data_IF_488972057971
#
_entry.id   IF_488972057971
#
_cell.length_a   1.000
_cell.length_b   1.000
_cell.length_c   1.000
_cell.angle_alpha   90.00
_cell.angle_beta   90.00
_cell.angle_gamma   90.00
#
_symmetry.space_group_name_H-M   'P 1'
#
loop_
_entity.id
_entity.type
_entity.pdbx_description
1 polymer ?
#
# COMPACT_ATOMS: atom_id res chain seq x y z
N UNK A 1 24.95 8.18 -2.55
CA UNK A 1 23.64 9.56 -2.41
C UNK A 1 22.12 8.80 -2.83
N UNK A 2 22.26 7.73 -4.01
CA UNK A 2 21.14 7.89 -4.45
C UNK A 2 19.70 6.34 -3.12
N UNK A 3 20.91 5.83 -2.43
CA UNK A 3 20.03 5.38 -1.52
C UNK A 3 19.43 6.18 -0.18
N UNK A 4 20.11 6.91 0.17
CA UNK A 4 19.89 7.91 1.42
C UNK A 4 18.91 8.55 1.01
N UNK A 5 18.75 9.16 -0.36
CA UNK A 5 17.67 10.04 -1.16
C UNK A 5 16.40 8.97 -1.16
N UNK A 6 16.50 8.09 -1.37
CA UNK A 6 15.76 6.64 -1.73
C UNK A 6 15.22 6.45 -0.29
N UNK A 7 15.72 6.45 0.67
CA UNK A 7 15.62 6.07 1.99
C UNK A 7 14.62 7.09 2.71
N UNK A 8 14.88 8.46 2.26
CA UNK A 8 14.01 9.96 3.00
C UNK A 8 12.70 9.58 1.78
N UNK A 9 12.52 9.21 0.76
CA UNK A 9 11.07 9.20 0.11
C UNK A 9 10.31 7.92 0.55
N UNK A 10 11.06 6.81 1.22
CA UNK A 10 10.40 6.24 1.78
C UNK A 10 9.91 6.43 2.68
N UNK A 11 10.60 7.10 4.17
CA UNK A 11 10.34 7.60 5.27
C UNK A 11 9.02 8.43 4.97
N UNK A 12 9.38 9.93 4.16
CA UNK A 12 8.16 10.69 3.95
C UNK A 12 6.80 10.09 3.19
N UNK A 13 7.09 8.96 2.46
CA UNK A 13 5.96 8.06 1.97
C UNK A 13 5.19 6.99 3.49
N UNK A 14 5.75 6.69 3.78
CA UNK A 14 5.31 5.88 5.46
C UNK A 14 4.61 7.11 5.98
N UNK A 15 5.26 7.92 7.00
CA UNK A 15 4.69 8.82 7.64
C UNK A 15 3.69 9.50 6.99
N UNK A 16 3.43 9.89 6.08
CA UNK A 16 2.32 10.35 5.46
C UNK A 16 1.14 9.56 5.64
N UNK A 17 1.43 8.07 4.85
CA UNK A 17 0.36 7.07 4.68
C UNK A 17 -0.18 7.48 5.89
N UNK A 18 0.42 6.88 7.03
CA UNK A 18 0.40 6.31 8.60
C UNK A 18 -0.55 7.75 9.29
N UNK A 19 -0.23 9.36 9.03
CA UNK A 19 -1.13 10.09 9.28
C UNK A 19 -2.00 10.06 8.99
N UNK A 20 -2.28 9.99 7.56
CA UNK A 20 -3.33 9.49 6.57
C UNK A 20 -4.52 8.79 7.39
N UNK A 21 -4.18 7.09 7.13
CA UNK A 21 -4.69 6.35 8.22
C UNK A 21 -5.07 6.33 9.47
N UNK A 22 -4.53 7.17 10.27
CA UNK A 22 -4.37 7.07 11.56
C UNK A 22 -5.81 8.51 11.45
N UNK A 23 -5.75 9.45 10.93
CA UNK A 23 -6.89 10.63 10.48
C UNK A 23 -7.93 10.26 10.09
N UNK A 24 -8.23 9.03 9.43
CA UNK A 24 -9.04 8.30 8.93
C UNK A 24 -9.81 7.73 9.60
N UNK A 25 -9.10 6.45 10.24
CA UNK A 25 -9.57 5.74 11.35
C UNK A 25 -10.11 6.43 12.60
N UNK A 26 -9.15 7.54 12.88
CA UNK A 26 -9.62 8.62 14.28
C UNK A 26 -8.79 7.28 15.04
N UNK A 27 -7.57 6.82 14.79
CA UNK A 27 -6.98 5.75 15.97
C UNK A 27 -5.36 5.98 16.08
N UNK A 28 -4.83 6.27 16.98
CA UNK A 28 -3.24 6.81 16.58
C UNK A 28 -2.28 5.25 16.42
N UNK A 29 -3.21 4.01 17.20
CA UNK A 29 -2.87 2.69 16.96
C UNK A 29 -3.03 2.05 15.52
N UNK A 30 -3.93 2.76 14.56
CA UNK A 30 -3.56 2.73 12.96
C UNK A 30 -2.76 2.62 11.94
N UNK A 31 -2.31 1.45 11.60
CA UNK A 31 -1.37 1.33 10.39
C UNK A 31 -1.79 1.34 8.93
N UNK A 32 -1.18 1.79 8.05
CA UNK A 32 -1.37 1.69 6.84
C UNK A 32 -1.18 0.51 5.50
N UNK A 33 -1.02 -0.63 6.86
CA UNK A 33 -0.94 -1.65 6.06
C UNK A 33 -1.87 -2.67 6.00
N UNK A 34 -3.10 -2.33 6.99
CA UNK A 34 -4.27 -2.67 7.77
C UNK A 34 -5.36 -3.05 6.17
N UNK A 35 -5.50 -2.58 5.21
CA UNK A 35 -6.14 -3.01 4.28
C UNK A 35 -5.26 -4.15 2.50
N UNK A 36 -4.67 -4.29 3.27
CA UNK A 36 -3.84 -5.63 2.60
C UNK A 36 -2.61 -4.86 1.30
N UNK A 37 -2.37 -3.60 1.43
CA UNK A 37 -1.57 -3.56 0.38
C UNK A 37 -0.29 -4.29 0.55
N UNK A 38 0.16 -4.20 1.69
CA UNK A 38 1.41 -5.52 1.76
C UNK A 38 1.49 -6.62 1.56
N UNK A 39 0.52 -7.24 2.02
CA UNK A 39 -0.19 -8.74 1.72
C UNK A 39 -0.05 -8.97 0.28
N UNK A 40 -0.89 -7.85 -0.72
CA UNK A 40 -0.35 -8.01 -2.37
C UNK A 40 0.42 -7.52 -2.86
N UNK A 41 1.45 -6.79 -2.12
CA UNK A 41 3.10 -6.37 -2.67
C UNK A 41 3.77 -7.65 -2.63
N UNK A 42 3.85 -8.47 -1.39
CA UNK A 42 4.49 -9.52 -1.14
C UNK A 42 4.03 -10.71 -2.40
N UNK A 43 2.59 -10.80 -2.28
CA UNK A 43 2.11 -11.87 -3.49
C UNK A 43 2.65 -11.68 -4.37
N UNK A 44 2.88 -10.25 -5.22
CA UNK A 44 2.95 -9.74 -6.38
C UNK A 44 4.13 -9.77 -6.77
N UNK A 45 5.36 -9.59 -5.55
CA UNK A 45 7.20 -10.02 -5.61
C UNK A 45 7.30 -11.17 -5.69
N UNK A 46 6.82 -12.13 -5.16
CA UNK A 46 6.90 -13.48 -5.03
C UNK A 46 6.64 -14.29 -6.34
N UNK A 47 5.36 -13.63 -7.30
CA UNK A 47 5.17 -13.99 -8.29
C UNK A 47 5.90 -14.11 -9.14
N UNK A 48 6.56 -12.73 -9.49
CA UNK A 48 7.24 -12.14 -10.39
C UNK A 48 8.94 -13.10 -9.99
N UNK A 49 9.59 -13.46 -8.79
CA UNK A 49 10.46 -14.11 -8.85
C UNK A 49 10.46 -15.56 -9.31
N UNK A 50 9.03 -15.46 -9.28
CA UNK A 50 9.08 -17.52 -10.39
C UNK A 50 9.48 -17.24 -11.60
N UNK A 51 9.06 -15.65 -12.17
CA UNK A 51 8.73 -15.68 -13.48
C UNK A 51 10.55 -15.51 -14.11
N UNK A 52 10.72 -16.28 -15.37
CA UNK A 52 11.99 -16.12 -15.73
C UNK A 52 12.04 -15.51 -16.46
N UNK A 53 11.83 -14.05 -16.47
CA UNK A 53 11.78 -12.80 -17.13
C UNK A 53 12.63 -11.79 -16.35
N UNK A 54 13.80 -11.50 -17.00
CA UNK A 54 14.55 -10.38 -17.19
C UNK A 54 14.02 -8.67 -18.01
N UNK A 55 13.35 -8.59 -16.97
CA UNK A 55 12.76 -7.22 -17.63
C UNK A 55 13.50 -5.98 -16.86
N UNK A 56 14.00 -4.63 -17.29
CA UNK A 56 14.74 -3.91 -16.55
C UNK A 56 13.44 -2.74 -17.56
N UNK A 57 12.97 -1.85 -16.67
CA UNK A 57 12.35 -0.89 -17.07
C UNK A 57 12.30 0.03 -16.53
N UNK A 58 12.97 1.65 -16.58
CA UNK A 58 13.53 2.99 -15.83
C UNK A 58 14.27 2.68 -14.91
N UNK A 59 14.88 1.65 -15.02
CA UNK A 59 16.17 1.18 -13.48
C UNK A 59 15.17 0.42 -12.64
N UNK A 60 14.10 -0.15 -12.79
CA UNK A 60 13.72 -1.33 -12.06
C UNK A 60 13.31 -2.46 -12.51
N UNK A 61 13.52 -3.78 -12.16
CA UNK A 61 13.13 -5.10 -12.19
C UNK A 61 12.05 -5.57 -12.61
N UNK A 62 11.62 -6.69 -13.07
CA UNK A 62 10.07 -6.91 -12.55
C UNK A 62 9.69 -7.63 -11.04
N UNK A 63 10.76 -7.57 -10.67
CA UNK A 63 10.04 -7.43 -9.19
C UNK A 63 9.14 -6.60 -7.86
N UNK A 64 9.58 -5.27 -8.43
CA UNK A 64 9.68 -4.00 -7.69
C UNK A 64 7.95 -3.13 -8.02
N UNK A 65 8.07 -3.62 -9.84
CA UNK A 65 6.83 -3.77 -10.73
C UNK A 65 5.90 -4.13 -10.55
N UNK A 66 6.09 -6.21 -10.17
CA UNK A 66 4.75 -6.92 -9.87
C UNK A 66 4.48 -6.45 -8.30
N UNK A 67 5.55 -6.06 -7.50
CA UNK A 67 4.80 -5.74 -5.66
C UNK A 67 3.99 -4.33 -6.06
N UNK A 68 4.06 -3.28 -7.00
CA UNK A 68 3.27 -1.62 -7.01
C UNK A 68 1.91 -2.66 -7.73
N UNK A 69 1.79 -3.90 -8.95
CA UNK A 69 0.98 -3.50 -9.11
C UNK A 69 -0.16 -5.18 -8.56
N UNK A 70 0.69 -5.52 -7.70
CA UNK A 70 -0.10 -6.33 -6.95
C UNK A 70 -0.77 -5.87 -5.66
N UNK A 71 -0.34 -4.67 -4.76
CA UNK A 71 -0.65 -3.76 -4.13
C UNK A 71 -1.83 -3.15 -4.46
N UNK A 72 -1.95 -2.31 -5.54
CA UNK A 72 -2.84 -1.75 -6.37
C UNK A 72 -4.28 -2.72 -6.59
N UNK A 73 -3.85 -3.71 -7.01
CA UNK A 73 -4.75 -5.14 -7.43
C UNK A 73 -5.55 -5.34 -6.10
N UNK A 74 -4.99 -5.47 -4.55
CA UNK A 74 -5.45 -5.83 -3.66
C UNK A 74 -6.34 -4.76 -2.95
N UNK A 75 -6.10 -3.41 -3.48
CA UNK A 75 -6.57 -2.20 -2.72
C UNK A 75 -8.00 -2.45 -3.25
N UNK A 76 -7.52 -2.84 -5.02
CA UNK A 76 -9.34 -2.69 -5.84
C UNK A 76 -10.03 -3.91 -5.20
N UNK A 77 -9.17 -5.07 -4.79
CA UNK A 77 -10.30 -6.13 -4.17
C UNK A 77 -10.60 -5.84 -2.97
N UNK A 78 -10.31 -5.03 -2.39
CA UNK A 78 -10.38 -4.70 -0.70
C UNK A 78 -11.62 -3.62 -0.91
N UNK A 79 -11.49 -2.61 -2.00
CA UNK A 79 -12.36 -1.73 -1.81
C UNK A 79 -13.62 -2.39 -2.32
N UNK A 80 -13.58 -3.28 -3.96
CA UNK A 80 -14.69 -3.31 -4.11
C UNK A 80 -15.69 -5.01 -2.98
N UNK A 81 -15.26 -5.27 -2.38
CA UNK A 81 -15.46 -6.53 -1.40
C UNK A 81 -15.94 -5.64 -0.19
N UNK A 82 -15.38 -4.35 0.26
CA UNK A 82 -16.20 -3.64 0.81
C UNK A 82 -17.33 -3.00 0.90
N UNK A 83 -17.63 -2.47 -0.02
CA UNK A 83 -19.02 -1.52 -0.72
C UNK A 83 -19.83 -2.32 -0.53
N UNK A 84 -20.68 -1.32 0.39
CA UNK A 84 -21.76 -1.83 0.37
C UNK A 84 -23.45 -1.12 0.45
N UNK A 85 -24.40 -1.09 -0.77
CA UNK A 85 -25.16 -0.35 -1.08
C UNK A 85 -24.39 0.80 -1.37
N UNK A 86 -23.13 0.65 -2.44
CA UNK A 86 -22.70 2.08 -2.83
C UNK A 86 -21.65 2.71 -1.96
N UNK A 87 -22.02 2.31 -0.48
CA UNK A 87 -21.01 3.02 0.28
C UNK A 87 -19.63 2.01 1.01
N UNK A 88 -18.71 2.84 1.61
CA UNK A 88 -17.77 1.97 1.41
C UNK A 88 -17.46 2.14 3.35
N UNK A 89 -18.04 1.48 4.22
CA UNK A 89 -18.12 1.61 5.99
C UNK A 89 -16.89 1.38 6.24
N UNK A 90 -16.01 1.83 7.08
CA UNK A 90 -14.31 1.80 7.76
C UNK A 90 -15.02 0.39 7.88
N UNK A 91 -15.70 -0.13 8.76
CA UNK A 91 -15.55 -1.84 9.64
C UNK A 91 -15.35 -3.06 8.41
N UNK A 92 -16.87 -2.56 7.11
CA UNK A 92 -16.45 -2.86 6.30
C UNK A 92 -15.17 -3.72 5.43
N UNK A 93 -14.23 -2.21 4.76
CA UNK A 93 -13.35 -2.14 4.41
C UNK A 93 -12.02 -3.08 5.16
N UNK A 94 -12.14 -2.72 6.51
CA UNK A 94 -11.09 -3.37 7.57
C UNK A 94 -11.32 -4.70 7.63
N UNK A 95 -12.84 -5.41 7.47
CA UNK A 95 -13.05 -6.52 7.89
C UNK A 95 -12.72 -7.35 6.20
N UNK A 96 -12.62 -6.66 5.19
CA UNK A 96 -12.09 -6.69 3.82
C UNK A 96 -11.47 -7.03 3.60
N UNK A 97 -10.12 -5.95 4.18
CA UNK A 97 -8.95 -6.15 3.87
C UNK A 97 -8.38 -7.35 5.03
N UNK A 98 -8.90 -7.91 5.94
CA UNK A 98 -8.00 -8.87 6.82
C UNK A 98 -8.74 -9.97 5.87
N UNK A 99 -9.59 -10.24 5.51
CA UNK A 99 -10.08 -11.51 4.42
C UNK A 99 -8.99 -11.46 3.44
N UNK A 100 -9.02 -10.31 2.65
CA UNK A 100 -8.36 -10.73 1.37
C UNK A 100 -6.49 -10.86 1.74
N UNK A 101 -5.89 -10.20 3.00
CA UNK A 101 -4.81 -10.48 3.27
C UNK A 101 -4.48 -11.77 3.76
N UNK A 102 -5.58 -12.62 4.65
CA UNK A 102 -5.29 -13.62 4.81
C UNK A 102 -5.16 -14.51 3.69
N UNK A 103 -5.86 -14.41 2.41
CA UNK A 103 -6.13 -14.88 0.85
C UNK A 103 -4.88 -14.82 0.47
N UNK A 104 -4.66 -13.51 0.31
CA UNK A 104 -2.86 -13.85 -0.34
C UNK A 104 -1.54 -14.02 0.63
N UNK A 105 -1.91 -13.87 1.64
CA UNK A 105 -0.82 -14.77 3.09
C UNK A 105 -1.09 -16.32 2.42
N UNK A 106 -2.23 -16.99 2.23
CA UNK A 106 -1.90 -18.27 1.96
C UNK A 106 -2.05 -18.88 0.60
N UNK A 107 -2.14 -17.97 -0.24
CA UNK A 107 -1.26 -18.00 -1.62
C UNK A 107 -0.01 -17.80 -1.82
N UNK A 108 0.65 -17.19 -1.01
CA UNK A 108 1.91 -16.82 -0.39
C UNK A 108 2.84 -18.26 0.00
N UNK A 109 2.07 -18.92 1.16
CA UNK A 109 1.99 -19.92 1.76
C UNK A 109 2.17 -21.35 1.07
N UNK A 110 1.27 -21.42 -0.18
CA UNK A 110 0.96 -22.08 -1.10
C UNK A 110 2.32 -22.26 -1.91
N UNK A 111 2.59 -20.98 -2.32
CA UNK A 111 3.72 -20.55 -3.37
C UNK A 111 5.36 -21.60 -2.53
N UNK A 112 5.25 -20.82 -1.56
CA UNK A 112 6.64 -21.58 -0.55
C UNK A 112 6.81 -22.54 -0.32
N UNK A 113 4.98 -23.54 -0.23
CA UNK A 113 5.23 -24.67 0.47
C UNK A 113 5.88 -25.36 -1.57
N UNK A 114 5.67 -25.15 -2.37
CA UNK A 114 5.88 -25.87 -3.67
C UNK A 114 7.02 -25.26 -4.21
N UNK A 115 7.85 -24.38 -3.55
CA UNK A 115 9.24 -23.92 -3.92
C UNK A 115 10.30 -24.45 -4.43
N UNK A 116 10.28 -25.93 -4.01
CA UNK A 116 11.34 -26.84 -4.76
C UNK A 116 11.07 -27.18 -6.19
N UNK A 117 9.19 -27.36 -6.24
CA UNK A 117 8.99 -28.19 -7.95
C UNK A 117 9.14 -26.87 -8.73
N UNK A 118 8.95 -25.19 -7.49
CA UNK A 118 8.74 -24.09 -8.56
C UNK A 118 10.32 -23.38 -9.15
N UNK A 119 11.17 -24.30 -8.31
CA UNK A 119 12.51 -23.67 -8.12
C UNK A 119 12.26 -22.30 -7.41
N UNK A 120 12.02 -21.89 -6.96
CA UNK A 120 11.38 -20.68 -6.47
C UNK A 120 12.75 -20.17 -4.84
N UNK A 121 13.44 -19.02 -5.31
CA UNK A 121 14.52 -18.81 -4.31
C UNK A 121 13.59 -18.43 -3.38
N UNK A 122 13.81 -19.04 -2.27
CA UNK A 122 13.11 -19.03 -0.69
C UNK A 122 14.16 -17.41 -0.34
N UNK A 123 15.18 -17.51 -0.07
CA UNK A 123 16.76 -16.60 -0.20
C UNK A 123 15.97 -15.37 -0.51
N UNK A 124 15.35 -15.19 -1.59
CA UNK A 124 14.94 -14.01 -2.29
C UNK A 124 13.72 -13.57 -1.82
N UNK A 125 13.18 -14.09 -1.60
CA UNK A 125 11.47 -13.89 -1.07
C UNK A 125 11.35 -13.75 0.59
N UNK A 126 12.16 -14.26 1.21
CA UNK A 126 12.53 -13.68 2.77
C UNK A 126 13.37 -12.32 2.67
N UNK A 127 14.41 -11.97 2.00
CA UNK A 127 15.02 -10.80 1.85
C UNK A 127 14.21 -9.62 1.46
N UNK A 128 13.10 -10.13 0.25
CA UNK A 128 11.70 -8.81 0.38
C UNK A 128 10.92 -8.68 1.22
N UNK A 129 10.71 -9.92 1.58
CA UNK A 129 9.75 -9.44 2.80
C UNK A 129 10.12 -8.97 4.26
N UNK A 130 11.58 -9.15 4.48
CA UNK A 130 12.18 -8.43 5.47
C UNK A 130 12.40 -6.97 5.05
N UNK A 131 12.29 -6.29 3.67
CA UNK A 131 12.34 -5.01 3.72
C UNK A 131 14.20 -4.87 3.27
N UNK A 132 14.60 -4.06 2.20
CA UNK A 132 15.59 -3.34 2.02
C UNK A 132 15.23 -1.87 1.24
N UNK A 133 16.63 -1.20 1.11
CA UNK A 133 16.77 -0.11 0.37
C UNK A 133 17.18 -0.69 -0.37
N UNK A 134 16.77 -0.69 -1.44
CA UNK A 134 17.69 -1.26 -2.74
C UNK A 134 17.87 -0.09 -4.02
N UNK A 135 17.89 1.08 -3.49
CA UNK A 135 17.92 2.13 -4.80
C UNK A 135 19.03 2.42 -5.12
N UNK A 136 19.33 1.66 -6.31
CA UNK A 136 20.89 2.11 -7.07
C UNK A 136 21.12 3.41 -7.98
N UNK A 137 20.25 3.69 -8.21
CA UNK A 137 20.59 4.72 -9.68
C UNK A 137 19.27 6.13 -9.53
N UNK A 138 20.09 6.99 -10.12
CA UNK A 138 19.21 7.81 -10.18
C UNK A 138 18.12 7.87 -11.24
N UNK A 139 17.70 7.04 -11.75
CA UNK A 139 16.54 6.62 -12.66
C UNK A 139 15.59 6.45 -12.24
N UNK A 140 15.74 5.36 -10.83
CA UNK A 140 14.97 4.79 -9.76
C UNK A 140 13.93 6.06 -9.08
N UNK A 141 15.03 7.06 -8.39
CA UNK A 141 14.74 8.49 -8.06
C UNK A 141 13.80 9.25 -9.05
N UNK A 142 13.95 9.64 -9.92
CA UNK A 142 13.52 10.04 -11.05
C UNK A 142 12.34 9.59 -11.71
N UNK A 143 11.11 8.41 -10.86
CA UNK A 143 10.37 7.84 -10.96
C UNK A 143 9.68 7.69 -9.67
N UNK A 144 10.55 7.49 -8.66
CA UNK A 144 10.10 7.14 -7.14
C UNK A 144 9.73 8.85 -6.59
N UNK A 145 10.35 9.46 -6.62
CA UNK A 145 9.99 11.13 -6.24
C UNK A 145 8.85 11.59 -6.55
N UNK A 146 8.50 11.96 -7.51
CA UNK A 146 7.41 12.74 -8.25
C UNK A 146 5.58 11.92 -7.96
N UNK A 147 6.20 10.24 -7.66
CA UNK A 147 5.22 9.84 -6.98
C UNK A 147 4.91 10.29 -5.93
N UNK A 148 5.70 9.74 -4.60
CA UNK A 148 5.69 10.37 -3.60
C UNK A 148 5.23 11.59 -3.49
N UNK A 149 6.13 12.95 -3.47
CA UNK A 149 5.54 13.72 -3.78
C UNK A 149 4.05 14.04 -4.34
N UNK A 150 4.01 13.62 -5.50
CA UNK A 150 2.71 14.10 -5.90
C UNK A 150 1.57 13.12 -4.89
N UNK A 151 1.78 12.03 -3.93
CA UNK A 151 0.71 11.81 -3.39
C UNK A 151 0.81 12.64 -1.73
N UNK A 152 2.21 13.24 -1.64
CA UNK A 152 2.04 14.02 -0.70
C UNK A 152 1.60 15.10 -0.79
N UNK A 153 1.52 15.83 -1.84
CA UNK A 153 0.85 17.41 -2.50
C UNK A 153 -0.80 16.46 -1.90
N UNK A 154 -1.03 15.37 -2.92
CA UNK A 154 -2.41 15.21 -3.08
C UNK A 154 -3.19 14.98 -1.41
N UNK A 155 -2.22 14.32 -0.57
CA UNK A 155 -2.67 13.82 0.55
C UNK A 155 -3.00 15.45 1.54
N UNK A 156 -2.04 16.52 1.13
CA UNK A 156 -2.21 17.54 1.63
C UNK A 156 -3.88 18.19 1.40
N UNK A 157 -4.14 18.79 0.46
CA UNK A 157 -5.86 18.91 0.12
C UNK A 157 -6.88 18.45 0.97
N UNK A 158 -6.83 16.81 1.00
CA UNK A 158 -7.50 16.24 2.03
C UNK A 158 -7.37 16.30 3.46
N UNK A 159 -5.90 16.87 4.14
CA UNK A 159 -5.80 17.09 5.56
C UNK A 159 -7.21 18.20 6.19
N UNK A 160 -7.42 18.71 5.35
CA UNK A 160 -8.26 19.65 6.33
C UNK A 160 -9.79 19.16 6.37
N UNK A 161 -10.18 17.92 5.52
CA UNK A 161 -11.70 17.31 5.99
C UNK A 161 -11.19 15.57 6.78
N UNK A 162 -9.93 15.52 6.88
CA UNK A 162 -9.52 14.57 8.04
C UNK A 162 -9.81 15.17 9.06
N UNK A 163 -8.89 16.55 9.50
CA UNK A 163 -8.95 17.51 10.30
C UNK A 163 -10.93 17.53 11.17
N UNK A 164 -11.55 17.99 10.07
CA UNK A 164 -13.05 18.41 10.23
C UNK A 164 -13.89 16.97 10.63
N UNK A 165 -13.37 15.46 10.13
CA UNK A 165 -13.45 14.72 10.77
C UNK A 165 -12.86 14.41 11.83
N UNK A 166 -11.90 14.59 12.29
CA UNK A 166 -11.59 14.18 13.97
C UNK A 166 -12.74 15.01 14.76
N UNK A 167 -13.20 16.41 14.68
CA UNK A 167 -14.01 16.69 15.70
C UNK A 167 -15.04 16.33 15.46
N UNK A 168 -15.80 15.18 15.51
CA UNK A 168 -17.04 14.65 15.53
C UNK A 168 -17.84 14.97 14.18
N UNK A 169 -19.07 14.02 14.19
CA UNK A 169 -20.53 14.49 13.13
C UNK A 169 -20.63 15.73 13.30
N UNK A 170 -21.02 16.08 14.34
CA UNK A 170 -21.27 17.42 14.39
C UNK A 170 -20.45 18.59 14.36
N UNK A 171 -19.22 18.44 15.01
CA UNK A 171 -18.65 19.73 14.81
C UNK A 171 -18.13 19.86 13.39
N UNK A 172 -18.05 18.69 12.52
CA UNK A 172 -17.63 18.75 10.55
C UNK A 172 -18.74 19.90 10.06
N UNK A 173 -20.11 19.49 10.59
CA UNK A 173 -21.77 19.91 10.61
C UNK A 173 -21.36 21.43 10.68
N UNK A 174 -20.82 22.19 11.85
CA UNK A 174 -21.16 23.09 12.14
C UNK A 174 -20.05 23.93 11.28
N UNK A 175 -18.71 23.15 10.45
CA UNK A 175 -17.91 23.98 9.69
C UNK A 175 -18.31 23.79 8.37
N UNK A 176 -19.17 23.51 7.83
CA UNK A 176 -19.84 23.43 6.46
C UNK A 176 -19.61 22.43 5.41
N UNK A 177 -18.62 21.44 6.35
CA UNK A 177 -17.63 20.49 5.46
C UNK A 177 -18.84 19.23 5.14
N UNK A 178 -19.31 19.17 4.33
CA UNK A 178 -20.72 17.59 3.87
C UNK A 178 -20.28 16.36 3.96
N UNK A 179 -20.17 16.07 5.92
CA UNK A 179 -20.05 14.79 6.47
C UNK A 179 -20.41 13.51 5.34
N UNK A 180 -21.55 14.02 4.77
CA UNK A 180 -22.01 12.88 3.34
C UNK A 180 -21.16 12.74 2.21
N UNK A 181 -20.04 13.68 2.13
CA UNK A 181 -19.73 13.53 0.70
C UNK A 181 -18.33 12.72 0.81
N UNK A 182 -17.94 12.13 2.14
CA UNK A 182 -16.71 11.62 2.29
C UNK A 182 -16.41 10.46 2.72
N UNK A 183 -17.49 9.51 2.87
CA UNK A 183 -17.65 7.99 2.96
C UNK A 183 -18.06 7.03 1.75
N UNK A 184 -17.35 8.19 0.63
CA UNK A 184 -17.71 7.16 -0.20
C UNK A 184 -16.36 6.68 -0.97
#
# INVERSE_FOLDING_TARGET
LPRVIGGALVGMALATAGVLFQGLLRNPMADPYIIGTSAGAALGATIAMLLPINLAFLGFGLVPIAAFGGALTTVFLVYNLARVGGKTPIISMLLAGVVVSSLMAAIMALLISLSDRLQLNLQSVYSFLLGHISVTGWEQIAVIAPLVIGGIIGARFFAFHLNALSLGEEGAAYLGASVLTYEV
#
